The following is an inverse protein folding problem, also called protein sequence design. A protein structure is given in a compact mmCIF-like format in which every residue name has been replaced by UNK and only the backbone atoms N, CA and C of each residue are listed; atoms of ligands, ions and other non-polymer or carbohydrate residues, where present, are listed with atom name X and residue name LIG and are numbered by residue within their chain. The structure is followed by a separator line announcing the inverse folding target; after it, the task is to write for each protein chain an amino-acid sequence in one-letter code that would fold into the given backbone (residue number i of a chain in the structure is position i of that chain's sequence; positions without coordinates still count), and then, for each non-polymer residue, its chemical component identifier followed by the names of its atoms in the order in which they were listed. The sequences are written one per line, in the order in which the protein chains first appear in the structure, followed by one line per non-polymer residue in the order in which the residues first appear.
data_IF_920069633860
#
_entry.id   IF_920069633860
#
_cell.length_a   1.000
_cell.length_b   1.000
_cell.length_c   1.000
_cell.angle_alpha   90.00
_cell.angle_beta   90.00
_cell.angle_gamma   90.00
#
_symmetry.space_group_name_H-M   'P 1'
#
loop_
_entity.id
_entity.type
_entity.pdbx_description
1 polymer ?
#
# COMPACT_ATOMS: atom_id res chain seq x y z
N UNK A 1 -0.70 -2.96 -12.54
CA UNK A 1 -0.88 -2.16 -13.78
C UNK A 1 0.51 -2.25 -14.70
N UNK A 2 0.75 -2.80 -15.92
CA UNK A 2 1.52 -3.00 -16.24
C UNK A 2 3.08 -1.57 -16.63
N UNK A 3 3.96 -2.00 -17.22
CA UNK A 3 5.07 -1.06 -17.46
C UNK A 3 4.64 0.04 -18.39
N UNK A 4 4.14 -0.64 -19.51
CA UNK A 4 3.54 0.20 -20.53
C UNK A 4 2.65 0.96 -20.14
N UNK A 5 1.70 0.78 -19.29
CA UNK A 5 0.33 1.77 -19.02
C UNK A 5 1.16 2.85 -17.51
N UNK A 6 2.63 2.16 -16.84
CA UNK A 6 3.26 3.18 -15.91
C UNK A 6 3.34 4.48 -16.68
N UNK A 7 4.30 4.02 -17.85
CA UNK A 7 4.98 5.06 -18.40
C UNK A 7 3.82 5.80 -19.37
N UNK A 8 2.84 5.38 -19.91
CA UNK A 8 1.33 6.07 -20.50
C UNK A 8 1.17 7.46 -19.31
N UNK A 9 1.08 7.17 -18.37
CA UNK A 9 0.36 7.93 -16.90
C UNK A 9 1.49 8.77 -16.46
N UNK A 10 2.73 8.21 -16.52
CA UNK A 10 3.97 9.14 -16.24
C UNK A 10 3.90 10.03 -16.84
N UNK A 11 4.41 9.97 -18.00
CA UNK A 11 4.40 11.04 -19.64
C UNK A 11 3.30 12.01 -19.31
N UNK A 12 1.88 11.51 -19.28
CA UNK A 12 0.46 12.55 -19.04
C UNK A 12 0.59 13.45 -17.53
N UNK A 13 1.57 13.12 -16.72
CA UNK A 13 1.25 13.80 -15.22
C UNK A 13 2.62 14.59 -15.51
N UNK A 14 3.68 13.97 -16.02
CA UNK A 14 4.76 15.06 -16.22
C UNK A 14 4.53 15.80 -16.90
N UNK A 15 3.84 15.74 -18.18
CA UNK A 15 3.47 17.07 -19.10
C UNK A 15 2.36 18.09 -18.39
N UNK A 16 1.53 17.66 -17.36
CA UNK A 16 0.57 18.40 -16.44
C UNK A 16 1.64 19.25 -15.59
N UNK A 17 3.43 19.22 -15.52
CA UNK A 17 3.98 20.05 -14.50
C UNK A 17 4.03 19.22 -13.43
N UNK A 18 3.28 17.99 -13.18
CA UNK A 18 4.25 17.89 -11.63
C UNK A 18 5.47 17.41 -11.67
N UNK A 19 6.17 17.16 -10.46
CA UNK A 19 7.42 16.86 -10.47
C UNK A 19 7.33 15.64 -9.87
N UNK A 20 7.90 15.02 -10.68
CA UNK A 20 7.83 13.64 -10.58
C UNK A 20 9.16 12.86 -10.21
N UNK A 21 9.05 11.65 -8.83
CA UNK A 21 9.92 10.74 -9.18
C UNK A 21 10.91 10.03 -10.29
N UNK A 22 11.79 9.85 -10.52
CA UNK A 22 12.60 9.16 -11.59
C UNK A 22 11.41 7.76 -11.85
N UNK A 23 11.67 7.77 -13.15
CA UNK A 23 10.36 6.75 -14.05
C UNK A 23 10.78 5.21 -13.21
N UNK A 24 12.24 5.15 -13.13
CA UNK A 24 12.47 3.84 -13.13
C UNK A 24 12.17 3.39 -11.10
N UNK A 25 12.34 4.66 -10.87
CA UNK A 25 11.87 4.40 -9.52
C UNK A 25 10.48 4.26 -8.83
N UNK A 26 9.64 4.59 -9.71
CA UNK A 26 8.17 4.94 -9.83
C UNK A 26 7.81 3.19 -10.77
N UNK A 27 8.64 2.76 -11.59
CA UNK A 27 8.12 1.58 -11.98
C UNK A 27 8.52 -0.12 -10.76
N UNK A 28 9.36 0.54 -10.05
CA UNK A 28 10.20 -0.33 -9.00
C UNK A 28 8.93 -0.24 -7.93
N UNK A 29 8.67 0.70 -7.76
CA UNK A 29 7.67 1.50 -6.65
C UNK A 29 6.08 0.12 -6.87
N UNK A 30 5.64 0.24 -8.06
CA UNK A 30 4.75 -0.41 -8.48
C UNK A 30 4.75 -1.99 -8.35
N UNK A 31 6.03 -2.37 -8.76
CA UNK A 31 6.64 -3.51 -9.02
C UNK A 31 6.56 -4.07 -7.47
N UNK A 32 7.44 -3.41 -6.46
CA UNK A 32 7.38 -4.15 -4.96
C UNK A 32 5.85 -3.90 -4.58
N UNK A 33 4.56 -2.83 -4.59
CA UNK A 33 3.56 -3.34 -4.35
C UNK A 33 2.99 -4.24 -5.04
N UNK A 34 2.91 -4.75 -6.43
CA UNK A 34 2.37 -6.09 -6.28
C UNK A 34 3.00 -7.06 -5.55
N UNK A 35 4.35 -7.33 -5.19
CA UNK A 35 4.67 -8.51 -4.14
C UNK A 35 4.45 -7.92 -3.04
N UNK A 36 4.09 -6.71 -2.24
CA UNK A 36 3.44 -6.64 -0.89
C UNK A 36 1.78 -7.27 -0.50
N UNK A 37 1.32 -7.20 -2.01
CA UNK A 37 -0.11 -7.43 -1.95
C UNK A 37 0.05 -8.60 -2.16
N UNK A 38 0.17 -9.70 -2.94
CA UNK A 38 0.96 -10.84 -3.05
C UNK A 38 1.16 -11.75 -1.81
N UNK A 39 2.49 -11.32 -0.92
CA UNK A 39 3.00 -11.92 -0.15
C UNK A 39 2.10 -11.39 1.35
N UNK A 40 1.99 -10.65 1.13
CA UNK A 40 1.02 -10.17 2.34
C UNK A 40 -0.80 -9.72 2.52
N UNK A 41 -1.23 -9.04 1.24
CA UNK A 41 -1.96 -8.69 1.66
C UNK A 41 -3.29 -9.66 1.52
N UNK A 42 -2.80 -10.58 0.42
CA UNK A 42 -3.55 -11.45 0.12
C UNK A 42 -3.44 -12.79 1.38
N UNK A 43 -3.02 -12.01 1.87
CA UNK A 43 -3.00 -13.56 3.10
C UNK A 43 -3.76 -13.11 5.03
N UNK A 44 -4.06 -11.75 4.33
CA UNK A 44 -4.75 -11.50 5.82
C UNK A 44 -6.38 -12.35 5.80
N UNK A 45 -6.18 -12.48 7.04
CA UNK A 45 -7.57 -13.80 6.72
C UNK A 45 -8.67 -12.86 8.02
N UNK A 46 -8.12 -12.18 9.15
CA UNK A 46 -9.62 -11.01 9.77
C UNK A 46 -8.57 -9.91 9.72
N UNK A 47 -9.08 -8.53 10.83
CA UNK A 47 -8.55 -7.73 11.35
C UNK A 47 -9.56 -7.00 12.17
N UNK A 48 -9.20 -6.63 13.58
CA UNK A 48 -9.79 -6.28 14.41
C UNK A 48 -9.49 -4.68 14.98
N UNK A 49 -9.81 -4.04 16.00
CA UNK A 49 -9.61 -2.67 16.38
C UNK A 49 -7.64 -2.71 16.71
N UNK A 50 -7.26 -3.93 16.96
CA UNK A 50 -6.10 -3.95 17.97
C UNK A 50 -5.43 -4.45 16.55
N UNK A 51 -5.19 -5.42 15.88
CA UNK A 51 -3.99 -6.64 15.11
C UNK A 51 -5.09 -6.92 13.87
N UNK A 52 -3.85 -6.38 12.93
CA UNK A 52 -4.42 -7.58 11.24
C UNK A 52 -3.13 -8.93 11.53
N UNK A 53 -4.68 -10.01 11.37
CA UNK A 53 -4.33 -11.42 10.99
C UNK A 53 -4.06 -12.21 10.34
N UNK A 54 -2.99 -12.65 9.69
CA UNK A 54 -2.48 -13.36 8.74
C UNK A 54 -2.69 -14.72 8.68
N UNK A 55 -2.46 -15.62 7.56
CA UNK A 55 -1.97 -16.94 7.51
C UNK A 55 -0.82 -17.37 7.50
N UNK A 56 -0.47 -18.01 7.94
CA UNK A 56 0.92 -18.83 7.90
C UNK A 56 2.00 -17.88 8.69
N UNK A 57 1.59 -17.36 10.07
CA UNK A 57 2.70 -17.08 10.97
C UNK A 57 2.72 -15.71 10.70
N UNK A 58 2.75 -14.89 9.52
CA UNK A 58 3.24 -13.74 9.35
C UNK A 58 2.14 -13.12 10.50
N UNK A 59 3.23 -11.95 10.89
CA UNK A 59 3.10 -10.68 11.69
C UNK A 59 2.69 -9.61 10.71
N UNK A 60 2.18 -8.54 11.89
CA UNK A 60 2.02 -7.00 11.30
C UNK A 60 3.25 -6.45 11.08
N UNK A 61 4.45 -7.29 12.38
CA UNK A 61 5.79 -5.88 12.38
C UNK A 61 6.08 -6.80 11.23
N UNK A 62 6.06 -7.93 10.72
CA UNK A 62 6.79 -8.70 8.82
C UNK A 62 6.48 -7.46 8.07
N UNK A 63 4.90 -7.56 8.30
CA UNK A 63 4.31 -6.42 7.22
C UNK A 63 5.19 -5.30 6.70
N UNK A 64 5.05 -4.26 8.30
CA UNK A 64 5.07 -3.03 8.21
C UNK A 64 6.83 -3.38 8.05
N UNK A 65 8.00 -4.57 8.65
CA UNK A 65 8.97 -3.73 8.22
C UNK A 65 9.57 -4.32 6.85
N UNK A 66 9.21 -5.25 6.20
CA UNK A 66 8.94 -4.84 4.81
C UNK A 66 8.89 -3.88 3.62
N UNK A 67 7.20 -3.28 4.02
CA UNK A 67 7.15 -2.46 3.44
C UNK A 67 7.73 -1.04 3.62
N UNK A 68 8.29 -1.05 4.74
CA UNK A 68 9.33 0.42 5.50
C UNK A 68 10.92 -0.07 4.41
N UNK A 69 11.48 -1.15 4.00
CA UNK A 69 12.25 -1.40 3.24
C UNK A 69 12.01 -0.84 1.51
N UNK A 70 10.80 -1.12 1.31
CA UNK A 70 10.10 -0.17 -0.05
C UNK A 70 9.90 0.97 -0.03
N UNK A 71 8.97 1.57 0.40
CA UNK A 71 8.34 2.68 0.42
C UNK A 71 8.93 3.94 1.83
N UNK A 72 9.70 3.42 2.54
CA UNK A 72 10.21 4.38 3.67
C UNK A 72 9.23 4.28 4.87
N UNK A 73 10.19 5.36 5.84
CA UNK A 73 9.22 5.25 7.10
C UNK A 73 7.82 5.27 7.13
N UNK A 74 7.37 4.76 8.15
CA UNK A 74 5.85 5.08 8.51
C UNK A 74 6.04 6.39 9.69
N UNK A 75 5.14 7.25 8.38
CA UNK A 75 4.88 8.53 8.92
C UNK A 75 3.59 8.66 10.03
N UNK A 76 2.16 7.70 9.40
CA UNK A 76 1.23 7.77 10.15
C UNK A 76 0.86 6.44 9.71
N UNK A 77 -0.16 6.15 11.22
CA UNK A 77 -0.49 4.51 11.38
C UNK A 77 -1.70 4.79 12.28
N UNK A 78 -2.97 4.68 11.39
CA UNK A 78 -4.20 4.84 12.05
C UNK A 78 -5.21 3.83 11.66
N UNK A 79 -6.30 3.51 12.89
CA UNK A 79 -7.21 2.61 12.86
C UNK A 79 -8.72 3.37 13.57
N UNK A 80 -9.52 3.00 12.60
CA UNK A 80 -11.08 3.83 12.44
C UNK A 80 -11.88 2.64 12.37
N UNK A 81 -12.95 2.99 13.29
CA UNK A 81 -14.33 2.06 13.03
C UNK A 81 -15.06 3.25 12.62
N UNK A 82 -15.68 2.92 11.53
CA UNK A 82 -16.56 4.23 10.72
C UNK A 82 -17.70 3.28 10.01
N UNK A 83 -18.85 3.41 11.12
CA UNK A 83 -20.06 2.96 10.67
C UNK A 83 -20.04 1.35 10.69
N UNK A 84 -19.45 0.94 11.68
CA UNK A 84 -19.05 -0.56 11.72
C UNK A 84 -17.99 -1.61 10.70
N UNK A 85 -17.33 -0.62 9.48
CA UNK A 85 -15.83 -0.76 9.03
C UNK A 85 -14.89 -0.43 9.57
N UNK A 86 -14.03 -1.77 10.17
CA UNK A 86 -12.94 -1.17 10.32
C UNK A 86 -12.12 -0.97 9.31
N UNK A 87 -11.05 0.41 9.38
CA UNK A 87 -10.10 0.69 8.42
C UNK A 87 -8.72 0.72 9.28
N UNK A 88 -7.43 0.34 8.36
CA UNK A 88 -5.88 0.57 8.74
C UNK A 88 -5.80 1.17 7.83
N UNK A 89 -4.73 2.44 8.14
CA UNK A 89 -4.34 3.09 6.95
C UNK A 89 -2.74 3.03 7.77
N UNK A 90 -2.24 2.85 6.87
CA UNK A 90 -0.41 3.09 6.78
C UNK A 90 -0.47 4.48 6.04
N UNK A 91 0.50 4.94 6.60
CA UNK A 91 1.04 5.90 5.11
C UNK A 91 2.57 6.33 5.58
N UNK A 92 3.57 5.65 4.46
CA UNK A 92 4.78 5.47 4.54
C UNK A 92 5.33 6.87 3.61
N UNK A 93 6.46 6.84 3.35
CA UNK A 93 7.04 8.47 2.44
C UNK A 93 6.75 8.21 1.02
N UNK A 94 6.57 6.86 0.41
CA UNK A 94 6.36 6.91 -0.96
C UNK A 94 5.09 6.05 -0.94
N UNK A 95 4.15 5.78 -0.27
CA UNK A 95 2.85 5.11 -0.31
C UNK A 95 2.05 5.47 0.80
N UNK A 96 0.53 4.91 0.62
CA UNK A 96 -0.48 4.58 1.46
C UNK A 96 -0.75 3.70 1.19
N UNK A 97 -1.11 2.79 2.07
CA UNK A 97 -1.49 1.00 2.26
C UNK A 97 -3.04 1.48 2.95
N UNK A 98 -4.36 0.94 2.37
CA UNK A 98 -5.26 1.28 3.29
C UNK A 98 -6.10 -0.76 3.14
N UNK A 99 -6.20 -1.29 4.54
CA UNK A 99 -7.11 -2.24 4.95
C UNK A 99 -8.27 -1.76 4.95
N UNK A 100 -9.21 -2.39 4.63
CA UNK A 100 -10.63 -2.35 5.29
C UNK A 100 -11.68 -3.57 4.62
N UNK A 101 -12.08 -4.16 6.29
CA UNK A 101 -13.17 -4.67 7.07
C UNK A 101 -14.57 -4.31 6.93
N UNK A 102 -15.69 -4.73 5.84
CA UNK A 102 -16.58 -4.93 5.66
C UNK A 102 -17.20 -5.78 5.98
N UNK A 103 -18.15 -6.14 7.09
CA UNK A 103 -18.41 -7.70 7.46
C UNK A 103 -17.88 -8.62 7.23
N UNK A 104 -18.17 -9.14 6.34
CA UNK A 104 -17.10 -10.79 6.28
C UNK A 104 -16.40 -10.51 4.93
N UNK A 105 -16.11 -9.17 4.58
CA UNK A 105 -15.15 -8.98 3.29
C UNK A 105 -13.95 -8.26 3.61
N UNK A 106 -12.52 -8.62 3.28
CA UNK A 106 -11.06 -7.60 3.50
C UNK A 106 -11.36 -7.03 2.31
N UNK A 107 -11.07 -5.94 2.15
CA UNK A 107 -10.31 -4.90 1.08
C UNK A 107 -9.06 -4.18 1.11
N UNK A 108 -8.20 -4.51 0.25
CA UNK A 108 -6.98 -3.64 0.78
C UNK A 108 -6.58 -2.95 -0.90
N UNK A 109 -5.92 -1.68 -0.41
CA UNK A 109 -5.23 -1.37 -1.57
C UNK A 109 -4.01 -0.69 -1.15
N UNK A 110 -3.37 0.04 -2.17
CA UNK A 110 -2.06 0.60 -1.71
C UNK A 110 -1.88 1.65 -3.12
N UNK A 111 -1.64 2.99 -2.51
CA UNK A 111 -1.47 3.43 -3.52
C UNK A 111 0.36 4.61 -3.53
N UNK A 112 0.70 4.47 -4.96
CA UNK A 112 2.43 4.99 -4.64
C UNK A 112 1.90 6.61 -4.93
N UNK A 113 2.75 7.25 -3.98
CA UNK A 113 2.83 8.55 -4.71
C UNK A 113 4.15 8.47 -5.95
N UNK A 114 3.44 9.29 -6.63
CA UNK A 114 4.83 9.12 -7.71
C UNK A 114 5.29 10.67 -7.74
N UNK A 115 4.99 11.77 -7.07
CA UNK A 115 4.88 12.73 -6.59
C UNK A 115 5.84 13.20 -5.67
N UNK A 116 6.56 14.26 -6.00
CA UNK A 116 7.71 14.84 -4.86
C UNK A 116 7.30 16.39 -4.54
#
# INVERSE_FOLDING_TARGET
MDEHGIKIKYNQLENNGLRLLPLEKVIQLEKNKELIAKEYLSKIVDIDEHNIYFSNGLTNVDFVALCVKYFGFVNYNDIRNESGNLIYIYIFDLCQITITKKSLTIKTSINIYWDI
#
